data_IF_977031521083
#
_entry.id   IF_977031521083
#
_cell.length_a   1.000
_cell.length_b   1.000
_cell.length_c   1.000
_cell.angle_alpha   90.00
_cell.angle_beta   90.00
_cell.angle_gamma   90.00
#
_symmetry.space_group_name_H-M   'P 1'
#
loop_
_entity.id
_entity.type
_entity.pdbx_description
1 polymer ?
#
# COMPACT_ATOMS: atom_id res chain seq x y z
N UNK A 1 14.20 -5.13 -14.59
CA UNK A 1 13.96 -3.86 -14.20
C UNK A 1 12.83 -3.00 -13.16
N UNK A 2 13.21 -2.25 -12.55
CA UNK A 2 12.73 -1.55 -10.97
C UNK A 2 11.81 -0.36 -11.80
N UNK A 3 10.72 -0.44 -10.51
CA UNK A 3 9.91 0.56 -11.02
C UNK A 3 10.22 1.68 -10.13
N UNK A 4 9.76 2.69 -9.81
CA UNK A 4 9.88 3.78 -9.31
C UNK A 4 9.04 3.88 -7.90
N UNK A 5 9.21 4.59 -6.90
CA UNK A 5 8.50 4.52 -5.80
C UNK A 5 7.65 5.92 -5.87
N UNK A 6 6.17 6.41 -5.99
CA UNK A 6 5.87 7.45 -5.86
C UNK A 6 4.61 7.40 -4.84
N UNK A 7 3.97 8.54 -4.37
CA UNK A 7 3.26 8.57 -2.95
C UNK A 7 1.78 9.93 -3.71
N UNK A 8 0.86 9.49 -3.53
CA UNK A 8 -0.34 10.06 -3.66
C UNK A 8 0.14 11.16 -2.02
N UNK A 9 -0.25 12.23 -2.48
CA UNK A 9 -0.23 13.37 -1.72
C UNK A 9 -1.11 12.96 -0.06
N UNK A 10 -1.88 12.38 -0.03
CA UNK A 10 -2.41 11.99 1.02
C UNK A 10 -1.61 11.08 1.54
N UNK A 11 -1.63 9.81 0.81
CA UNK A 11 -0.62 8.59 1.50
C UNK A 11 0.91 9.23 2.14
N UNK A 12 1.19 9.98 1.27
CA UNK A 12 2.75 10.53 2.32
C UNK A 12 2.24 11.28 3.15
N UNK A 13 0.85 12.19 3.88
CA UNK A 13 0.73 12.49 4.52
C UNK A 13 0.98 11.28 5.89
N UNK A 14 -0.13 10.33 5.47
CA UNK A 14 0.28 9.12 6.20
C UNK A 14 1.41 8.50 6.83
N UNK A 15 2.00 8.08 5.44
CA UNK A 15 3.60 7.49 5.73
C UNK A 15 4.13 8.39 6.71
N UNK A 16 4.22 9.65 7.01
CA UNK A 16 5.30 10.77 7.78
C UNK A 16 4.75 10.32 8.98
N UNK A 17 3.79 9.59 9.18
CA UNK A 17 2.96 9.77 10.70
C UNK A 17 3.38 8.37 11.11
N UNK A 18 3.69 7.74 10.30
CA UNK A 18 4.35 5.67 10.57
C UNK A 18 5.20 6.15 11.82
N UNK A 19 5.33 5.21 12.63
CA UNK A 19 6.21 5.38 13.74
C UNK A 19 7.45 4.39 12.59
N UNK A 20 8.74 5.29 12.74
CA UNK A 20 10.12 4.85 11.92
C UNK A 20 10.21 3.68 11.83
N UNK A 21 10.41 2.57 12.87
CA UNK A 21 10.33 1.12 13.18
C UNK A 21 9.54 0.01 11.71
N UNK A 22 8.35 1.50 11.62
CA UNK A 22 6.84 0.33 10.78
C UNK A 22 7.21 1.15 9.12
N UNK A 23 7.74 2.16 9.16
CA UNK A 23 8.02 2.99 7.67
C UNK A 23 9.34 2.19 6.86
N UNK A 24 10.14 1.68 7.93
CA UNK A 24 11.41 0.53 7.76
C UNK A 24 10.65 -0.62 6.91
N UNK A 25 9.78 -1.16 7.87
CA UNK A 25 9.00 -2.30 7.97
C UNK A 25 7.94 -2.10 6.21
N UNK A 26 7.69 -1.46 6.06
CA UNK A 26 7.09 -0.97 4.97
C UNK A 26 7.79 -0.83 3.22
N UNK A 27 9.29 0.14 3.70
CA UNK A 27 10.03 0.66 2.94
C UNK A 27 10.71 -1.00 2.24
N UNK A 28 10.68 -1.68 3.48
CA UNK A 28 11.53 -2.80 2.80
C UNK A 28 10.86 -3.69 1.97
N UNK A 29 9.69 -3.89 2.16
CA UNK A 29 8.42 -4.58 1.18
C UNK A 29 8.17 -4.03 0.29
N UNK A 30 8.13 -2.72 0.12
CA UNK A 30 8.01 -1.66 -1.29
C UNK A 30 8.82 -2.08 -1.97
N UNK A 31 10.37 -1.93 -1.57
CA UNK A 31 11.60 -2.11 -2.79
C UNK A 31 11.25 -3.66 -3.14
N UNK A 32 11.29 -4.75 -2.53
CA UNK A 32 10.90 -5.86 -3.10
C UNK A 32 9.73 -5.91 -4.27
N UNK A 33 8.87 -4.96 -3.78
CA UNK A 33 7.31 -4.89 -4.74
C UNK A 33 7.79 -3.91 -6.20
N UNK A 34 8.99 -3.47 -5.86
CA UNK A 34 9.68 -2.25 -7.11
C UNK A 34 10.08 -2.91 -8.25
N UNK A 35 10.98 -4.53 -7.93
CA UNK A 35 11.17 -5.22 -8.64
C UNK A 35 10.02 -5.83 -9.24
N UNK A 36 8.69 -6.31 -8.68
CA UNK A 36 8.28 -7.26 -8.89
C UNK A 36 6.79 -7.28 -8.05
N UNK A 37 6.31 -5.71 -8.88
CA UNK A 37 4.73 -5.30 -8.40
C UNK A 37 3.67 -6.16 -8.44
N UNK A 38 3.74 -6.67 -9.79
CA UNK A 38 2.35 -8.17 -9.48
C UNK A 38 2.15 -8.88 -8.77
N UNK A 39 1.75 -8.96 -7.49
CA UNK A 39 1.59 -10.19 -6.78
C UNK A 39 0.42 -10.62 -6.92
N UNK A 40 -0.43 -11.72 -7.44
CA UNK A 40 -2.01 -11.86 -6.97
C UNK A 40 -2.02 -12.30 -5.70
N UNK A 41 -1.51 -12.80 -4.77
CA UNK A 41 -2.15 -13.03 -3.75
C UNK A 41 -2.17 -11.83 -2.85
N UNK A 42 -1.90 -10.46 -2.97
CA UNK A 42 -1.76 -8.82 -2.39
C UNK A 42 -2.98 -8.12 -2.89
N UNK A 43 -3.39 -8.67 -4.22
CA UNK A 43 -4.52 -8.07 -4.98
C UNK A 43 -5.58 -8.10 -4.33
N UNK A 44 -6.32 -6.60 -4.31
CA UNK A 44 -7.77 -6.86 -3.54
C UNK A 44 -8.63 -7.03 -4.44
N UNK A 45 -10.07 -7.69 -4.06
CA UNK A 45 -11.45 -7.96 -4.68
C UNK A 45 -11.40 -7.13 -5.75
N UNK A 46 -11.54 -7.48 -6.55
CA UNK A 46 -12.33 -6.57 -8.09
C UNK A 46 -11.00 -5.44 -8.52
N UNK A 47 -9.79 -5.51 -8.28
CA UNK A 47 -9.37 -4.57 -8.32
C UNK A 47 -7.72 -5.06 -9.51
N UNK A 48 -7.78 -4.35 -10.53
CA UNK A 48 -6.65 -5.35 -11.40
C UNK A 48 -5.00 -4.82 -11.26
N UNK A 49 -5.18 -3.04 -10.65
CA UNK A 49 -3.47 -2.67 -10.92
C UNK A 49 -3.16 -2.00 -9.20
N UNK A 50 -4.21 -2.64 -8.44
CA UNK A 50 -4.06 -2.02 -6.97
C UNK A 50 -3.88 -3.64 -6.18
N UNK A 51 -2.81 -3.36 -5.37
CA UNK A 51 -2.01 -4.49 -4.43
C UNK A 51 -2.04 -3.70 -2.83
N UNK A 52 -1.87 -4.73 -1.80
CA UNK A 52 -1.85 -4.44 -0.92
C UNK A 52 -0.74 -5.12 0.12
N UNK A 53 0.06 -4.35 0.93
CA UNK A 53 0.85 -4.94 1.96
C UNK A 53 0.63 -4.18 3.29
N UNK A 54 0.40 -5.92 3.80
CA UNK A 54 -0.18 -5.76 5.19
C UNK A 54 0.82 -5.86 6.53
N UNK A 55 0.73 -5.31 7.62
CA UNK A 55 2.08 -5.92 8.96
C UNK A 55 1.13 -6.09 9.96
N UNK A 56 1.20 -7.25 9.72
CA UNK A 56 -0.36 -8.17 10.51
C UNK A 56 0.21 -7.36 12.28
N UNK A 57 0.95 -7.87 12.40
CA UNK A 57 1.40 -7.46 14.33
C UNK A 57 0.97 -5.77 14.45
N UNK A 58 1.27 -5.51 13.45
CA UNK A 58 0.90 -3.23 14.18
C UNK A 58 -0.55 -3.13 13.63
N UNK A 59 -0.75 -4.04 12.61
CA UNK A 59 -2.66 -3.63 12.22
C UNK A 59 -2.56 -2.95 11.40
N UNK A 60 -1.66 -2.14 10.40
CA UNK A 60 -1.41 -1.76 9.83
C UNK A 60 -1.61 -2.35 7.82
N UNK A 61 -1.59 -1.51 7.38
CA UNK A 61 -1.79 -1.80 5.44
C UNK A 61 -1.31 -0.51 4.82
N UNK A 62 -0.55 -0.90 3.58
CA UNK A 62 -0.44 0.07 2.76
C UNK A 62 -0.98 -0.63 1.76
N UNK A 63 -1.74 0.35 0.75
CA UNK A 63 -2.24 0.12 -0.67
C UNK A 63 -1.52 0.54 -1.81
N UNK A 64 -0.95 -0.07 -2.80
CA UNK A 64 -0.67 0.80 -4.02
C UNK A 64 -0.71 0.21 -5.30
N UNK A 65 -0.93 1.09 -6.33
CA UNK A 65 -1.06 0.84 -7.67
C UNK A 65 0.04 0.68 -8.66
N UNK A 66 -0.03 0.03 -9.77
CA UNK A 66 1.14 -0.59 -10.28
C UNK A 66 0.46 0.82 -11.74
N UNK A 67 1.22 1.02 -11.87
CA UNK A 67 1.26 2.02 -13.20
C UNK A 67 2.06 1.21 -14.34
N UNK A 68 2.08 0.84 -15.19
CA UNK A 68 2.82 -0.33 -15.75
C UNK A 68 3.75 0.82 -17.20
N UNK A 69 3.08 1.56 -17.59
CA UNK A 69 3.35 2.44 -19.14
C UNK A 69 4.34 3.54 -18.47
N UNK A 70 4.20 3.80 -17.13
CA UNK A 70 5.03 4.88 -16.53
C UNK A 70 6.19 4.09 -15.53
N UNK A 71 5.98 2.85 -15.42
CA UNK A 71 7.00 2.31 -14.75
C UNK A 71 7.26 2.88 -13.29
N UNK A 72 6.06 3.26 -12.65
CA UNK A 72 5.43 3.48 -11.24
C UNK A 72 5.10 2.65 -10.37
N UNK A 73 5.07 2.27 -8.95
CA UNK A 73 4.50 2.08 -8.41
C UNK A 73 4.02 3.05 -6.98
N UNK A 74 2.62 3.53 -7.30
CA UNK A 74 2.41 4.71 -6.75
C UNK A 74 1.54 4.03 -4.95
N UNK A 75 1.72 4.31 -4.12
CA UNK A 75 1.42 3.97 -2.77
C UNK A 75 0.27 5.03 -2.64
N UNK A 76 -0.90 4.59 -2.81
CA UNK A 76 -2.41 5.27 -2.46
C UNK A 76 -2.92 5.73 -0.96
N UNK A 77 -2.83 4.31 0.02
CA UNK A 77 -3.27 4.81 0.17
C UNK A 77 -2.12 3.81 1.76
N UNK A 78 -2.41 4.36 2.91
CA UNK A 78 -1.70 4.00 4.11
C UNK A 78 -2.10 3.93 5.87
N UNK A 79 -2.24 3.15 6.15
CA UNK A 79 -3.23 3.22 7.44
C UNK A 79 -2.91 2.10 8.27
N UNK A 80 -4.02 2.64 9.42
CA UNK A 80 -4.31 1.76 10.46
C UNK A 80 -5.46 0.47 10.01
N UNK A 81 -5.08 -0.96 10.45
CA UNK A 81 -6.32 -1.13 10.37
C UNK A 81 -7.54 -1.85 11.22
N UNK A 82 -8.32 -0.39 10.97
CA UNK A 82 -9.41 -0.69 11.90
C UNK A 82 -10.28 -1.29 11.15
N UNK A 83 -10.46 -2.78 12.31
CA UNK A 83 -11.38 -3.89 11.41
C UNK A 83 -13.23 -2.88 11.36
N UNK A 84 -13.49 -2.37 12.26
CA UNK A 84 -15.05 -1.83 12.19
C UNK A 84 -14.99 -0.54 11.19
N UNK A 85 -13.79 0.40 11.49
CA UNK A 85 -14.30 1.46 10.93
C UNK A 85 -13.80 1.12 8.98
N UNK A 86 -13.27 0.40 9.16
CA UNK A 86 -12.85 0.04 7.56
C UNK A 86 -14.02 -0.43 6.80
N UNK A 87 -15.15 -1.79 7.55
CA UNK A 87 -15.85 -2.48 6.83
C UNK A 87 -17.21 -0.98 7.31
N UNK A 88 -17.49 -0.33 8.42
CA UNK A 88 -18.14 0.65 8.24
C UNK A 88 -18.06 1.57 7.21
N UNK A 89 -17.01 2.19 6.60
CA UNK A 89 -16.78 2.97 5.62
C UNK A 89 -17.53 2.10 4.21
N UNK A 90 -16.79 1.11 4.18
CA UNK A 90 -17.40 -0.15 3.18
C UNK A 90 -18.53 0.24 2.80
N UNK A 91 -19.76 -0.32 3.89
CA UNK A 91 -20.92 -0.59 3.56
C UNK A 91 -21.59 0.75 3.67
N UNK A 92 -21.35 1.99 3.90
CA UNK A 92 -21.86 3.14 3.91
C UNK A 92 -21.52 3.67 2.32
N UNK A 93 -20.48 3.28 1.73
CA UNK A 93 -19.87 3.60 0.77
C UNK A 93 -19.96 2.94 -0.61
#
# INVERSE_FOLDING_TARGET
MNFELAFLEEALKEWRKLDPGMREQFKNKLEERLQNPHVPSAQPSGSRSRYKIKLRQAGYRLVYEVRDKQLIVLVVAVGKRERNAAYKAAERG
#
